data_IF_734121681303
#
_entry.id   IF_734121681303
#
_cell.length_a   1.000
_cell.length_b   1.000
_cell.length_c   1.000
_cell.angle_alpha   90.00
_cell.angle_beta   90.00
_cell.angle_gamma   90.00
#
_symmetry.space_group_name_H-M   'P 1'
#
loop_
_entity.id
_entity.type
_entity.pdbx_description
1 polymer ?
#
# COMPACT_ATOMS: atom_id res chain seq x y z
N UNK A 1 2.46 2.61 -22.50
CA UNK A 1 4.06 2.45 -22.49
C UNK A 1 4.56 2.43 -20.78
N UNK A 2 4.88 1.38 -20.29
CA UNK A 2 5.15 1.79 -18.84
C UNK A 2 6.62 1.44 -18.65
N UNK A 3 6.99 2.66 -18.36
CA UNK A 3 8.76 2.38 -17.47
C UNK A 3 8.82 2.33 -16.29
N UNK A 4 9.71 0.94 -15.51
CA UNK A 4 10.27 1.20 -14.42
C UNK A 4 11.84 1.14 -14.41
N UNK A 5 12.08 2.04 -13.86
CA UNK A 5 13.71 2.62 -13.67
C UNK A 5 14.18 2.81 -14.94
N UNK A 6 13.54 3.85 -15.80
CA UNK A 6 13.48 3.99 -17.26
C UNK A 6 13.75 3.04 -18.65
N UNK A 7 13.12 1.45 -17.77
CA UNK A 7 13.20 0.73 -18.63
C UNK A 7 12.04 0.30 -19.18
N UNK A 8 11.31 0.13 -20.37
CA UNK A 8 10.69 -0.34 -21.02
C UNK A 8 10.10 -1.57 -20.33
N UNK A 9 8.99 -1.89 -19.76
CA UNK A 9 8.53 -3.50 -19.44
C UNK A 9 8.17 -4.25 -19.89
N UNK A 10 7.85 -4.05 -21.60
CA UNK A 10 7.56 -4.97 -22.31
C UNK A 10 8.90 -5.47 -22.70
N UNK A 11 9.93 -5.53 -22.70
CA UNK A 11 11.24 -5.89 -23.05
C UNK A 11 11.44 -7.04 -21.43
N UNK A 12 11.14 -6.65 -20.36
CA UNK A 12 11.66 -7.05 -19.25
C UNK A 12 11.25 -8.56 -18.65
N UNK A 13 11.75 -9.59 -18.51
CA UNK A 13 11.12 -10.90 -17.63
C UNK A 13 10.18 -10.18 -16.91
N UNK A 14 9.02 -10.76 -16.87
CA UNK A 14 8.09 -10.57 -15.94
C UNK A 14 8.03 -10.84 -14.46
N UNK A 15 8.51 -11.94 -14.28
CA UNK A 15 9.07 -12.86 -12.71
C UNK A 15 10.30 -12.03 -12.38
N UNK A 16 11.09 -11.61 -12.83
CA UNK A 16 12.52 -10.72 -12.67
C UNK A 16 11.53 -9.14 -11.98
N UNK A 17 10.86 -8.80 -12.81
CA UNK A 17 9.90 -7.51 -12.77
C UNK A 17 9.47 -7.26 -11.49
N UNK A 18 8.10 -8.63 -11.20
CA UNK A 18 7.81 -8.44 -10.18
C UNK A 18 8.32 -8.70 -8.68
N UNK A 19 9.10 -9.54 -8.84
CA UNK A 19 10.07 -10.13 -7.53
C UNK A 19 10.24 -8.63 -6.65
N UNK A 20 10.73 -7.18 -7.84
CA UNK A 20 10.72 -6.11 -6.90
C UNK A 20 9.88 -5.20 -6.70
N UNK A 21 8.80 -6.00 -6.66
CA UNK A 21 7.25 -5.00 -6.88
C UNK A 21 6.48 -5.33 -5.99
N UNK A 22 5.97 -4.93 -4.82
CA UNK A 22 4.66 -5.62 -3.69
C UNK A 22 3.85 -5.04 -3.72
N UNK A 23 2.42 -5.77 -3.73
CA UNK A 23 1.58 -5.85 -4.09
C UNK A 23 -0.24 -6.18 -3.15
N UNK A 24 -0.33 -5.03 -2.53
CA UNK A 24 -1.49 -5.34 -2.09
C UNK A 24 -3.10 -5.09 -2.72
N UNK A 25 -3.47 -6.61 -2.91
CA UNK A 25 -5.06 -6.23 -3.84
C UNK A 25 -5.81 -6.04 -2.92
N UNK A 26 -7.21 -5.14 -3.57
CA UNK A 26 -8.37 -4.65 -2.90
C UNK A 26 -8.63 -6.41 -2.37
N UNK A 27 -9.48 -6.32 -1.37
CA UNK A 27 -10.32 -7.54 -0.09
C UNK A 27 -9.08 -8.28 0.13
N UNK A 28 -8.07 -8.31 0.46
CA UNK A 28 -7.33 -9.09 1.55
C UNK A 28 -6.79 -10.24 1.21
N UNK A 29 -6.37 -10.70 -0.74
CA UNK A 29 -6.72 -11.70 -1.29
C UNK A 29 -5.29 -12.30 -0.47
N UNK A 30 -5.50 -12.74 0.89
CA UNK A 30 -4.30 -13.75 1.38
C UNK A 30 -4.49 -14.90 1.03
N UNK A 31 -3.05 -15.99 0.72
CA UNK A 31 -3.63 -16.91 0.54
C UNK A 31 -3.91 -18.57 2.10
N UNK A 32 -5.21 -18.74 1.53
CA UNK A 32 -6.06 -19.65 2.04
C UNK A 32 -5.64 -20.54 3.37
N UNK A 33 -4.60 -21.04 2.71
CA UNK A 33 -4.07 -22.46 3.00
C UNK A 33 -2.75 -22.39 3.68
N UNK A 34 -2.35 -20.81 3.79
CA UNK A 34 -0.88 -20.04 4.64
C UNK A 34 -0.88 -19.45 6.00
N UNK A 35 -0.76 -19.78 6.61
CA UNK A 35 -0.75 -18.98 8.14
C UNK A 35 -0.55 -17.64 7.98
N UNK A 36 -0.96 -16.65 8.81
CA UNK A 36 -0.02 -15.47 8.70
C UNK A 36 1.05 -15.45 8.68
N UNK A 37 2.15 -16.05 9.54
CA UNK A 37 3.43 -15.81 8.76
C UNK A 37 3.77 -16.22 8.06
N UNK A 38 3.27 -17.33 7.38
CA UNK A 38 3.28 -17.85 5.95
C UNK A 38 3.03 -17.41 4.76
N UNK A 39 1.97 -15.85 4.78
CA UNK A 39 1.90 -15.02 3.98
C UNK A 39 2.71 -13.76 4.15
N UNK A 40 3.30 -13.44 5.17
CA UNK A 40 3.98 -12.69 5.60
C UNK A 40 5.45 -12.83 4.31
N UNK A 41 5.80 -14.16 4.91
CA UNK A 41 7.08 -15.30 4.76
C UNK A 41 7.42 -15.03 3.60
N UNK A 42 6.19 -15.35 2.91
CA UNK A 42 6.08 -15.83 1.20
C UNK A 42 7.38 -15.15 -0.31
N UNK A 43 7.32 -13.88 -0.01
CA UNK A 43 8.17 -13.49 -0.89
C UNK A 43 9.74 -13.69 -0.26
N UNK A 44 9.71 -13.57 0.98
CA UNK A 44 11.36 -12.85 1.34
C UNK A 44 11.95 -14.43 1.49
N UNK A 45 10.92 -15.50 2.05
CA UNK A 45 11.52 -16.79 1.52
C UNK A 45 11.97 -17.75 0.31
N UNK A 46 11.40 -16.73 -0.72
CA UNK A 46 11.64 -17.31 -1.79
C UNK A 46 13.38 -16.27 -2.52
N UNK A 47 12.86 -15.02 -1.94
CA UNK A 47 14.34 -14.09 -2.32
C UNK A 47 15.70 -14.59 -1.32
N UNK A 48 15.69 -14.97 -0.21
CA UNK A 48 16.66 -15.34 0.83
C UNK A 48 17.09 -16.67 0.66
N UNK A 49 16.66 -17.54 -0.69
CA UNK A 49 17.49 -18.55 -0.78
C UNK A 49 17.70 -19.67 0.57
N UNK A 50 16.79 -19.68 1.47
CA UNK A 50 16.72 -20.55 2.50
C UNK A 50 17.00 -20.03 3.62
N UNK A 51 17.45 -18.64 3.74
CA UNK A 51 18.07 -18.12 5.16
C UNK A 51 16.94 -17.74 5.70
N UNK A 52 16.14 -18.74 6.23
CA UNK A 52 15.06 -18.78 7.64
C UNK A 52 15.18 -17.89 8.42
N UNK A 53 16.99 -16.91 8.91
CA UNK A 53 17.01 -16.71 10.44
C UNK A 53 16.48 -15.27 9.41
N UNK A 54 17.14 -14.42 8.37
CA UNK A 54 16.11 -13.23 7.40
C UNK A 54 14.95 -13.06 7.20
N UNK A 55 14.45 -14.37 7.01
CA UNK A 55 12.52 -14.35 6.39
C UNK A 55 12.11 -14.15 7.85
N UNK A 56 12.58 -15.28 9.25
CA UNK A 56 11.85 -14.98 10.60
C UNK A 56 11.58 -13.49 10.74
N UNK A 57 12.90 -12.84 11.24
CA UNK A 57 13.12 -11.06 11.09
C UNK A 57 12.41 -10.14 10.53
N UNK A 58 12.27 -10.56 9.60
CA UNK A 58 11.16 -9.65 8.56
C UNK A 58 9.77 -10.12 8.42
N UNK A 59 9.40 -11.15 9.31
CA UNK A 59 8.15 -11.47 9.78
C UNK A 59 7.66 -11.12 10.96
N UNK A 60 8.65 -10.87 11.69
CA UNK A 60 8.15 -10.54 13.26
C UNK A 60 8.75 -8.56 13.25
N UNK A 61 9.53 -8.41 12.50
CA UNK A 61 9.17 -6.87 11.75
C UNK A 61 8.12 -6.07 11.47
N UNK A 62 7.55 -7.14 10.28
CA UNK A 62 6.02 -6.30 9.47
C UNK A 62 5.11 -6.82 11.11
N UNK A 63 4.44 -7.82 11.52
CA UNK A 63 4.06 -7.85 12.64
C UNK A 63 3.66 -6.86 13.53
N UNK A 64 5.09 -6.36 14.10
CA UNK A 64 5.21 -5.26 14.80
C UNK A 64 4.64 -3.99 14.28
N UNK A 65 5.01 -3.46 12.96
CA UNK A 65 4.77 -2.24 12.09
C UNK A 65 3.52 -2.05 11.73
N UNK A 66 2.89 -3.24 11.46
CA UNK A 66 1.32 -3.37 10.93
C UNK A 66 0.22 -3.65 12.26
N UNK A 67 0.82 -3.39 13.66
CA UNK A 67 0.59 -3.47 15.00
C UNK A 67 -0.65 -4.57 15.29
N UNK A 68 0.03 -6.38 14.90
CA UNK A 68 -0.63 -7.12 14.81
C UNK A 68 0.09 -7.95 15.85
N UNK A 69 -0.94 -8.51 16.63
CA UNK A 69 -0.22 -9.43 17.96
C UNK A 69 0.69 -10.56 17.39
N UNK A 70 1.49 -11.19 18.01
CA UNK A 70 2.62 -12.15 17.19
C UNK A 70 1.44 -13.64 17.77
N UNK A 71 0.63 -13.71 18.61
CA UNK A 71 0.06 -14.70 18.97
C UNK A 71 -1.25 -15.22 18.08
N UNK A 72 -1.32 -14.48 16.76
CA UNK A 72 -2.04 -14.35 15.35
C UNK A 72 -1.11 -15.12 14.51
N UNK A 73 0.23 -15.54 14.41
CA UNK A 73 0.97 -16.19 13.21
C UNK A 73 0.28 -16.84 12.73
N UNK A 74 0.48 -18.21 13.67
CA UNK A 74 -0.29 -19.47 13.60
C UNK A 74 -1.63 -19.52 12.60
N UNK A 75 -2.20 -18.39 12.56
CA UNK A 75 -3.81 -18.68 12.22
C UNK A 75 -3.98 -18.31 10.58
N UNK A 76 -5.11 -19.10 10.29
CA UNK A 76 -5.27 -18.65 9.08
C UNK A 76 -6.06 -17.92 8.47
N UNK A 77 -6.19 -17.15 7.22
CA UNK A 77 -6.97 -15.68 6.71
C UNK A 77 -8.38 -16.13 7.56
N UNK A 78 -8.87 -17.42 7.64
CA UNK A 78 -10.62 -17.15 7.53
C UNK A 78 -10.89 -17.27 9.16
N UNK A 79 -9.49 -16.70 9.69
CA UNK A 79 -9.60 -16.82 11.51
C UNK A 79 -9.41 -15.48 11.49
N UNK A 80 -8.91 -14.36 10.63
CA UNK A 80 -8.65 -12.73 11.11
C UNK A 80 -10.10 -11.95 10.64
N UNK A 81 -10.52 -11.09 11.24
CA UNK A 81 -11.09 -10.11 10.59
C UNK A 81 -10.56 -9.20 9.61
N UNK A 82 -11.44 -9.09 8.96
CA UNK A 82 -11.00 -8.09 7.77
C UNK A 82 -10.20 -7.11 7.90
N UNK A 83 -10.17 -6.42 8.68
CA UNK A 83 -9.14 -5.46 8.56
C UNK A 83 -7.01 -6.03 9.20
N UNK A 84 -7.33 -7.09 10.04
CA UNK A 84 -6.46 -8.14 10.39
C UNK A 84 -5.94 -8.73 8.94
N UNK A 85 -6.69 -9.45 8.30
CA UNK A 85 -6.40 -9.73 6.79
C UNK A 85 -5.67 -8.85 6.22
N UNK A 86 -6.45 -7.75 6.11
CA UNK A 86 -5.87 -6.54 5.25
C UNK A 86 -4.38 -6.01 5.83
N UNK A 87 -4.18 -5.89 6.93
CA UNK A 87 -3.01 -5.53 7.54
C UNK A 87 -1.96 -6.65 7.21
N UNK A 88 -2.31 -7.91 7.10
CA UNK A 88 -1.09 -8.97 7.28
C UNK A 88 -0.65 -8.73 5.41
N UNK A 89 -1.92 -8.47 4.30
CA UNK A 89 -1.93 -8.18 3.00
C UNK A 89 -0.79 -7.43 2.66
N UNK A 90 -0.81 -5.96 3.66
CA UNK A 90 0.35 -5.24 3.43
C UNK A 90 1.53 -5.25 3.89
N UNK A 91 1.34 -5.91 5.37
CA UNK A 91 2.85 -6.49 5.52
C UNK A 91 3.73 -7.93 4.19
N UNK A 92 2.59 -8.22 3.79
CA UNK A 92 3.13 -9.93 2.56
C UNK A 92 3.64 -8.70 1.49
N UNK A 93 3.40 -7.33 1.11
CA UNK A 93 3.67 -6.47 0.22
C UNK A 93 4.72 -5.94 0.51
N UNK A 94 5.14 -5.70 1.52
CA UNK A 94 6.39 -4.70 2.47
C UNK A 94 7.30 -5.55 2.77
N UNK A 95 6.85 -7.29 3.32
CA UNK A 95 7.91 -7.91 3.40
C UNK A 95 9.50 -7.92 3.18
N UNK A 96 9.69 -8.49 1.65
CA UNK A 96 10.69 -8.29 0.55
C UNK A 96 11.30 -6.96 0.31
N UNK A 97 11.31 -5.92 1.10
CA UNK A 97 11.97 -4.45 1.19
C UNK A 97 11.74 -4.15 -0.53
N UNK A 98 10.63 -4.32 -1.72
CA UNK A 98 10.43 -3.52 -2.99
C UNK A 98 10.66 -2.30 -2.82
N UNK A 99 11.12 -1.97 -4.06
CA UNK A 99 11.46 -0.94 -4.94
C UNK A 99 10.12 -0.01 -5.44
N UNK A 100 9.21 -0.67 -5.13
CA UNK A 100 8.24 -0.28 -6.19
C UNK A 100 6.82 -0.99 -4.95
N UNK A 101 5.52 0.07 -4.73
CA UNK A 101 4.26 -0.86 -3.57
C UNK A 101 3.61 -0.43 -4.84
N UNK A 102 2.57 -1.19 -4.92
CA UNK A 102 1.46 -1.22 -5.57
C UNK A 102 0.19 -1.42 -4.68
N UNK A 103 -0.57 -0.35 -4.79
CA UNK A 103 -2.07 -0.93 -3.53
C UNK A 103 -3.51 -0.19 -4.09
N UNK A 104 -4.29 -1.29 -3.83
CA UNK A 104 -5.62 -1.24 -4.21
C UNK A 104 -6.37 -0.93 -3.03
N UNK A 105 -6.97 0.23 -2.76
CA UNK A 105 -7.34 0.41 -1.54
C UNK A 105 -7.69 -0.41 -0.24
N UNK A 106 -5.68 0.21 -0.01
CA UNK A 106 -5.81 -0.75 1.40
C UNK A 106 -5.78 -0.17 2.53
N UNK A 107 -7.10 1.02 2.68
CA UNK A 107 -7.76 0.76 4.16
C UNK A 107 -9.27 0.66 4.43
N UNK A 108 -9.06 0.16 3.63
CA UNK A 108 -10.79 0.46 2.69
C UNK A 108 -11.72 -0.94 3.80
N UNK A 109 -11.15 -1.67 4.52
CA UNK A 109 -11.33 -3.16 5.60
C UNK A 109 -11.30 -2.43 7.28
N UNK A 110 -10.48 -1.52 7.22
CA UNK A 110 -9.99 -1.30 8.45
C UNK A 110 -10.32 -0.12 9.17
N UNK A 111 -10.60 -0.04 10.47
CA UNK A 111 -11.49 1.06 11.31
C UNK A 111 -10.43 2.30 11.18
N UNK A 112 -11.17 3.47 11.82
CA UNK A 112 -10.30 4.66 11.54
C UNK A 112 -9.31 4.93 12.71
N UNK A 113 -9.25 4.03 13.70
CA UNK A 113 -8.29 4.68 14.57
C UNK A 113 -6.74 3.62 14.07
N UNK A 114 -7.22 2.30 13.52
CA UNK A 114 -6.15 1.69 12.95
C UNK A 114 -5.69 2.54 11.70
N UNK A 115 -6.41 2.84 10.99
CA UNK A 115 -6.55 3.53 9.65
C UNK A 115 -5.26 4.42 9.90
N UNK A 116 -5.72 5.25 10.52
CA UNK A 116 -4.60 6.61 10.71
C UNK A 116 -3.31 5.96 11.58
N UNK A 117 -3.07 4.94 12.14
CA UNK A 117 -2.29 4.26 12.85
C UNK A 117 -1.06 4.05 11.48
N UNK A 118 -1.64 2.92 10.84
CA UNK A 118 -1.24 2.46 9.63
C UNK A 118 -0.81 3.34 8.61
N UNK A 119 -1.30 4.67 8.41
CA UNK A 119 -0.95 5.58 7.45
C UNK A 119 0.07 6.35 7.83
N UNK A 120 0.25 6.57 9.32
CA UNK A 120 1.61 6.92 9.75
C UNK A 120 2.49 6.18 9.63
N UNK A 121 2.54 5.02 9.68
CA UNK A 121 3.73 4.21 9.63
C UNK A 121 3.93 4.04 8.44
N UNK A 122 3.04 4.07 7.35
CA UNK A 122 3.60 3.88 5.51
C UNK A 122 4.00 4.96 5.21
N UNK A 123 3.52 6.30 5.75
CA UNK A 123 4.32 7.72 5.68
C UNK A 123 5.68 7.47 6.21
N UNK A 124 5.94 7.10 7.26
CA UNK A 124 7.14 6.49 7.38
C UNK A 124 8.32 5.81 7.03
N UNK A 125 7.61 4.80 6.57
CA UNK A 125 8.10 3.80 6.05
C UNK A 125 8.65 4.70 4.44
N UNK A 126 8.09 5.30 3.98
CA UNK A 126 8.31 5.80 2.59
C UNK A 126 9.55 6.59 2.62
N UNK A 127 9.15 7.66 3.64
CA UNK A 127 9.97 8.89 3.80
C UNK A 127 11.44 8.44 4.43
N UNK A 128 11.77 6.97 5.06
CA UNK A 128 12.97 6.36 5.38
C UNK A 128 13.87 5.64 4.22
N UNK A 129 12.72 5.01 3.64
CA UNK A 129 13.00 3.71 2.38
C UNK A 129 13.32 4.64 1.16
N UNK A 130 12.48 5.64 0.91
CA UNK A 130 12.72 5.91 -0.53
C UNK A 130 11.83 5.18 -1.50
N UNK A 131 11.19 4.30 -0.81
CA UNK A 131 10.05 3.26 -1.90
C UNK A 131 9.20 3.66 -2.66
N UNK A 132 9.33 3.92 -4.16
CA UNK A 132 8.12 4.52 -4.63
C UNK A 132 6.71 3.75 -4.65
N UNK A 133 5.79 4.62 -3.84
CA UNK A 133 4.26 3.81 -3.77
C UNK A 133 3.25 4.80 -4.52
N UNK A 134 2.72 3.38 -5.26
CA UNK A 134 1.56 4.18 -5.86
C UNK A 134 0.31 3.08 -5.48
N UNK A 135 -0.85 4.10 -4.82
CA UNK A 135 -2.13 3.58 -4.26
C UNK A 135 -2.93 3.97 -4.94
N UNK A 136 -4.28 3.44 -4.77
CA UNK A 136 -5.60 3.61 -5.49
C UNK A 136 -6.38 3.62 -4.47
N UNK A 137 -6.92 4.98 -4.25
CA UNK A 137 -8.33 5.11 -3.22
C UNK A 137 -9.36 6.13 -4.12
N UNK A 138 -10.43 5.74 -3.42
CA UNK A 138 -11.81 6.43 -3.33
C UNK A 138 -12.00 7.42 -2.35
N UNK A 139 -11.42 7.70 -1.77
CA UNK A 139 -11.22 8.67 -0.68
C UNK A 139 -9.68 9.16 -0.52
N UNK A 140 -10.73 11.12 -0.68
CA UNK A 140 -9.68 12.01 -1.73
C UNK A 140 -9.13 12.29 -0.24
N UNK A 141 -9.16 12.17 1.03
CA UNK A 141 -8.60 12.92 1.87
C UNK A 141 -7.26 11.68 1.92
N UNK A 142 -7.23 10.81 2.26
CA UNK A 142 -6.82 9.54 2.12
C UNK A 142 -5.39 9.85 1.11
N UNK A 143 -5.78 10.37 -0.54
CA UNK A 143 -4.62 10.47 -1.61
C UNK A 143 -4.55 12.12 -1.22
N UNK A 144 -4.88 13.08 -0.67
CA UNK A 144 -4.28 14.07 -0.27
C UNK A 144 -3.32 14.67 1.14
N UNK A 145 -4.10 13.38 2.20
CA UNK A 145 -2.96 13.64 2.83
C UNK A 145 -1.48 12.35 2.83
N UNK A 146 -1.48 11.29 1.74
CA UNK A 146 -0.60 10.32 1.68
C UNK A 146 0.39 10.51 0.73
N UNK A 147 -0.01 11.20 -0.34
CA UNK A 147 0.65 11.17 -1.76
C UNK A 147 1.47 12.03 -2.00
N UNK A 148 2.55 12.17 -2.67
CA UNK A 148 3.49 12.99 -2.84
C UNK A 148 2.51 14.09 -3.95
N UNK A 149 2.21 13.03 -5.06
CA UNK A 149 1.09 13.84 -6.36
C UNK A 149 0.18 12.98 -6.25
N UNK A 150 -0.83 13.34 -6.38
CA UNK A 150 -2.09 12.93 -6.85
C UNK A 150 -2.82 12.66 -8.48
N UNK A 151 -3.49 12.00 -8.67
CA UNK A 151 -4.11 11.68 -9.99
C UNK A 151 -5.48 11.32 -10.01
N UNK A 152 -6.22 12.43 -10.16
CA UNK A 152 -7.28 12.67 -10.33
C UNK A 152 -8.09 11.96 -11.37
N UNK A 153 -9.24 10.80 -11.49
CA UNK A 153 -9.15 9.90 -12.59
C UNK A 153 -11.28 10.15 -12.37
N UNK A 154 -11.79 10.72 -13.69
CA UNK A 154 -13.05 10.12 -13.94
C UNK A 154 -13.15 9.81 -15.30
N UNK A 155 -14.29 8.43 -15.40
CA UNK A 155 -14.72 8.00 -16.16
C UNK A 155 -13.75 7.37 -17.24
N UNK A 156 -12.71 6.71 -16.24
CA UNK A 156 -11.76 6.42 -16.97
C UNK A 156 -10.67 7.25 -17.60
N UNK A 157 -10.53 8.58 -17.46
CA UNK A 157 -9.66 9.70 -17.71
C UNK A 157 -8.91 10.05 -16.89
N UNK A 158 -7.62 10.43 -17.08
CA UNK A 158 -6.58 11.74 -16.23
C UNK A 158 -7.29 12.99 -16.47
N UNK A 159 -7.64 13.59 -15.01
CA UNK A 159 -8.16 14.81 -15.12
C UNK A 159 -7.48 16.12 -14.64
N UNK A 160 -7.02 15.16 -13.26
CA UNK A 160 -5.56 16.78 -12.95
C UNK A 160 -4.83 15.07 -12.40
N UNK A 161 -3.73 15.79 -12.32
CA UNK A 161 -2.24 15.28 -11.93
C UNK A 161 -1.44 16.64 -11.49
N UNK A 162 -1.61 16.73 -10.17
CA UNK A 162 -0.56 17.66 -9.22
C UNK A 162 -0.97 17.05 -7.76
N UNK A 163 0.38 18.28 -7.23
CA UNK A 163 0.39 17.99 -6.29
C UNK A 163 -0.59 18.26 -5.38
N UNK A 164 -0.87 17.75 -3.97
CA UNK A 164 -1.91 18.06 -2.73
C UNK A 164 -2.74 19.47 -2.56
N UNK A 165 -1.50 20.46 -2.37
CA UNK A 165 -2.22 21.91 -2.35
C UNK A 165 -2.30 22.64 -4.22
N UNK A 166 -1.97 21.81 -4.99
CA UNK A 166 -2.71 22.41 -5.93
C UNK A 166 -4.02 21.97 -6.66
N UNK A 167 -4.13 20.84 -6.09
CA UNK A 167 -5.65 20.34 -6.43
C UNK A 167 -6.42 21.10 -5.46
N UNK A 168 -5.81 21.04 -4.61
CA UNK A 168 -6.81 21.82 -3.28
C UNK A 168 -6.97 23.43 -3.79
N UNK A 169 -5.95 23.98 -4.18
CA UNK A 169 -6.25 25.18 -4.37
C UNK A 169 -6.98 26.06 -5.88
N UNK A 170 -6.39 24.67 -6.91
CA UNK A 170 -6.56 25.46 -8.09
C UNK A 170 -6.92 23.65 -9.12
N UNK A 171 -8.10 23.49 -8.84
CA UNK A 171 -8.98 22.36 -9.39
C UNK A 171 -8.85 22.24 -10.76
N UNK A 172 -8.66 21.55 -11.97
CA UNK A 172 -8.98 21.54 -12.92
C UNK A 172 -10.32 21.79 -13.67
N UNK A 173 -11.42 21.17 -12.85
CA UNK A 173 -12.74 20.95 -13.25
C UNK A 173 -13.40 21.06 -12.11
N UNK A 174 -14.87 21.54 -12.22
CA UNK A 174 -15.76 21.28 -11.37
C UNK A 174 -15.93 19.68 -10.64
N UNK A 175 -16.17 18.39 -11.28
CA UNK A 175 -15.94 17.45 -10.66
C UNK A 175 -14.39 17.52 -9.97
N UNK A 176 -13.23 18.21 -9.76
CA UNK A 176 -12.18 17.64 -8.94
C UNK A 176 -12.91 18.79 -7.87
N UNK A 177 -13.63 20.01 -8.10
CA UNK A 177 -13.60 21.26 -7.05
C UNK A 177 -14.20 20.35 -6.43
N UNK A 178 -15.52 19.74 -6.62
CA UNK A 178 -16.46 19.15 -5.64
C UNK A 178 -15.68 17.98 -4.80
N UNK A 179 -15.07 17.28 -5.21
CA UNK A 179 -13.71 16.25 -4.71
C UNK A 179 -13.51 16.80 -3.06
N UNK A 180 -12.96 18.29 -3.71
CA UNK A 180 -11.94 18.39 -2.64
C UNK A 180 -12.62 19.88 -1.78
N UNK A 181 -13.56 20.11 -1.53
CA UNK A 181 -14.41 21.01 -1.22
C UNK A 181 -14.67 20.72 0.38
N UNK A 182 -14.98 19.41 1.24
CA UNK A 182 -14.87 19.33 2.38
C UNK A 182 -13.63 19.85 3.06
N UNK A 183 -12.51 19.33 2.38
CA UNK A 183 -11.09 19.42 2.92
C UNK A 183 -10.40 20.80 2.90
N UNK A 184 -10.90 21.67 1.88
CA UNK A 184 -10.83 22.96 2.08
C UNK A 184 -11.26 23.77 2.93
N UNK A 185 -11.99 23.41 3.44
CA UNK A 185 -12.95 24.01 4.64
C UNK A 185 -12.45 23.33 6.33
N UNK A 186 -11.69 22.88 6.28
CA UNK A 186 -10.36 22.51 7.19
C UNK A 186 -9.40 23.47 7.27
N UNK A 187 -8.76 23.23 5.98
CA UNK A 187 -7.19 24.06 5.62
C UNK A 187 -7.50 25.40 5.76
N UNK A 188 -8.45 25.96 5.51
CA UNK A 188 -8.85 27.06 5.39
C UNK A 188 -9.39 28.01 7.23
N UNK A 189 -8.77 27.44 8.52
CA UNK A 189 -8.96 27.67 9.39
C UNK A 189 -8.02 27.54 10.01
#
# INVERSE_FOLDING_TARGET
RVLVHGKDTSGVNPIELRRNIGYAIQGSVLFPHLTVEQNIAYVPSLLNSGDEGRTEEAVAKWMDIIGLPHDIMDRYPAELSGGQAQRVGIARALAASPDILLMDEPFGAVDEITREQLQTELRRIYTETGITALFVTHDIDEALDLGDKVLVMEAGRAVQFAEPCDILRNPATEFVDRLVTRKRTVYAR
#
